data_IF_257424171372
#
_entry.id   IF_257424171372
#
_cell.length_a   1.000
_cell.length_b   1.000
_cell.length_c   1.000
_cell.angle_alpha   90.00
_cell.angle_beta   90.00
_cell.angle_gamma   90.00
#
_symmetry.space_group_name_H-M   'P 1'
#
loop_
_entity.id
_entity.type
_entity.pdbx_description
1 polymer ?
#
# COMPACT_ATOMS: atom_id res chain seq x y z
N UNK A 1 13.30 -2.04 28.10
CA UNK A 1 12.28 -2.98 26.69
C UNK A 1 12.54 -4.19 27.13
N UNK A 2 11.38 -4.87 26.64
CA UNK A 2 10.95 -6.24 27.41
C UNK A 2 11.53 -6.96 26.66
N UNK A 3 11.99 -7.10 25.40
CA UNK A 3 13.17 -8.12 24.83
C UNK A 3 14.23 -8.11 25.67
N UNK A 4 14.56 -7.22 26.23
CA UNK A 4 15.93 -7.09 27.15
C UNK A 4 15.82 -8.07 28.32
N UNK A 5 14.50 -7.69 28.95
CA UNK A 5 14.29 -8.47 30.13
C UNK A 5 13.77 -10.28 29.46
N UNK A 6 13.53 -9.99 28.59
CA UNK A 6 13.30 -11.52 28.12
C UNK A 6 14.66 -12.61 27.91
N UNK A 7 15.43 -11.65 27.24
CA UNK A 7 16.84 -12.56 27.10
C UNK A 7 17.51 -12.49 28.37
N UNK A 8 17.54 -11.50 29.34
CA UNK A 8 18.28 -12.40 30.57
C UNK A 8 17.69 -13.00 31.03
N UNK A 9 16.38 -13.31 31.66
CA UNK A 9 15.73 -14.72 31.77
C UNK A 9 15.79 -15.71 31.14
N UNK A 10 15.94 -15.62 30.03
CA UNK A 10 15.56 -17.08 29.74
C UNK A 10 16.77 -17.89 29.23
N UNK A 11 16.78 -19.19 29.06
CA UNK A 11 18.18 -20.15 28.51
C UNK A 11 18.94 -19.86 27.37
N UNK A 12 19.81 -19.98 27.55
CA UNK A 12 21.05 -19.59 26.16
C UNK A 12 20.46 -20.18 25.01
N UNK A 13 19.82 -21.19 24.86
CA UNK A 13 19.60 -21.72 23.65
C UNK A 13 18.26 -21.16 22.66
N UNK A 14 17.43 -20.35 23.97
CA UNK A 14 16.19 -19.99 23.26
C UNK A 14 16.86 -18.78 22.79
N UNK A 15 16.32 -18.20 21.67
CA UNK A 15 15.62 -16.40 21.31
C UNK A 15 14.24 -16.51 21.33
N UNK A 16 14.24 -14.55 21.17
CA UNK A 16 13.58 -13.76 20.75
C UNK A 16 12.97 -13.86 19.46
N UNK A 17 11.81 -13.71 18.55
CA UNK A 17 11.50 -14.21 17.35
C UNK A 17 10.41 -12.43 17.13
N UNK A 18 11.32 -11.51 16.27
CA UNK A 18 10.13 -10.03 16.08
C UNK A 18 9.33 -10.30 14.82
N UNK A 19 8.61 -10.59 14.52
CA UNK A 19 7.37 -10.47 13.73
C UNK A 19 6.70 -8.95 12.74
N UNK A 20 7.02 -8.93 11.87
CA UNK A 20 6.65 -7.53 11.07
C UNK A 20 5.90 -7.82 9.78
N UNK A 21 4.53 -7.36 9.55
CA UNK A 21 3.59 -7.50 8.37
C UNK A 21 4.74 -7.42 6.95
N UNK A 22 5.99 -6.60 6.96
CA UNK A 22 6.20 -6.23 5.53
C UNK A 22 7.88 -6.31 5.82
N UNK A 23 8.63 -6.76 4.35
CA UNK A 23 10.00 -6.69 4.76
C UNK A 23 10.53 -5.14 5.02
N UNK A 24 10.23 -4.06 4.69
CA UNK A 24 10.45 -2.80 5.15
C UNK A 24 10.75 -2.17 6.63
N UNK A 25 9.41 -3.30 6.91
CA UNK A 25 9.62 -2.75 8.91
C UNK A 25 10.39 -3.53 9.29
N UNK A 26 10.63 -4.93 8.48
CA UNK A 26 11.84 -5.92 9.16
C UNK A 26 13.08 -5.17 9.01
N UNK A 27 13.48 -4.55 8.36
CA UNK A 27 14.67 -3.17 8.03
C UNK A 27 14.67 -2.43 9.02
N UNK A 28 13.81 -1.55 8.69
CA UNK A 28 13.28 -0.29 9.78
C UNK A 28 13.50 -0.78 11.36
N UNK A 29 12.69 -1.83 11.95
CA UNK A 29 12.51 -2.21 12.89
C UNK A 29 14.27 -2.58 13.92
N UNK A 30 14.92 -3.40 12.95
CA UNK A 30 16.15 -3.95 13.16
C UNK A 30 17.12 -3.05 13.37
N UNK A 31 17.07 -2.23 12.37
CA UNK A 31 18.11 -0.51 12.51
C UNK A 31 17.56 0.37 13.72
N UNK A 32 16.89 0.36 14.25
CA UNK A 32 15.99 0.94 15.23
C UNK A 32 16.20 0.21 16.90
N UNK A 33 16.23 -1.42 17.29
CA UNK A 33 16.35 -2.13 17.92
C UNK A 33 17.93 -2.22 18.25
N UNK A 34 19.02 -2.09 17.00
CA UNK A 34 20.53 -2.79 17.04
C UNK A 34 20.97 -1.29 17.48
N UNK A 35 20.07 0.04 17.77
CA UNK A 35 20.77 0.84 18.20
C UNK A 35 20.31 1.60 19.67
N UNK A 36 19.46 0.25 20.46
CA UNK A 36 18.70 0.35 21.75
C UNK A 36 19.80 -1.02 22.25
N UNK A 37 20.17 -1.90 21.25
CA UNK A 37 20.55 -2.86 21.62
C UNK A 37 22.29 -3.54 21.27
N UNK A 38 22.95 -2.50 21.09
CA UNK A 38 24.32 -2.91 19.79
C UNK A 38 25.32 -4.41 20.37
N UNK A 39 24.94 -4.84 22.06
CA UNK A 39 25.63 -5.54 21.95
C UNK A 39 24.70 -7.45 21.82
N UNK A 40 23.75 -7.60 21.43
CA UNK A 40 23.02 -8.34 21.14
C UNK A 40 22.72 -8.53 19.83
N UNK A 41 23.45 -9.93 19.39
CA UNK A 41 23.47 -10.95 17.88
C UNK A 41 22.16 -10.54 17.60
N UNK A 42 21.66 -10.08 16.30
CA UNK A 42 20.44 -10.10 16.02
C UNK A 42 20.59 -10.57 14.28
N UNK A 43 19.67 -11.20 13.61
CA UNK A 43 19.91 -11.91 12.58
C UNK A 43 18.29 -11.15 11.80
N UNK A 44 18.67 -10.78 10.53
CA UNK A 44 16.71 -10.55 9.57
C UNK A 44 16.53 -11.87 9.03
N UNK A 45 15.69 -11.94 8.66
CA UNK A 45 15.19 -13.08 7.79
C UNK A 45 14.08 -12.65 6.37
N UNK A 46 14.09 -12.44 5.57
CA UNK A 46 13.21 -11.86 4.52
C UNK A 46 12.89 -12.68 3.49
N UNK A 47 11.84 -12.67 2.72
CA UNK A 47 12.21 -13.41 1.06
C UNK A 47 13.40 -12.78 0.22
N UNK A 48 13.72 -11.80 0.23
CA UNK A 48 15.07 -11.59 -0.06
C UNK A 48 16.48 -12.80 -0.05
N UNK A 49 16.01 -12.84 1.22
CA UNK A 49 16.92 -13.67 1.23
C UNK A 49 17.14 -15.70 0.55
N UNK A 50 15.93 -15.70 0.05
CA UNK A 50 15.81 -16.65 -0.49
C UNK A 50 15.21 -17.88 0.42
N UNK A 51 14.70 -17.73 1.86
CA UNK A 51 14.67 -18.58 2.90
C UNK A 51 13.07 -19.28 1.96
N UNK A 52 12.42 -18.90 1.31
CA UNK A 52 11.37 -20.23 0.72
C UNK A 52 12.20 -21.45 0.10
N UNK A 53 13.50 -21.39 -0.48
CA UNK A 53 14.25 -22.28 -0.76
C UNK A 53 15.00 -23.22 0.41
N UNK A 54 14.84 -22.97 1.47
CA UNK A 54 15.93 -23.39 2.39
C UNK A 54 15.19 -24.63 2.98
N UNK A 55 15.80 -25.75 2.24
CA UNK A 55 15.09 -26.98 2.60
C UNK A 55 15.59 -28.24 3.48
N UNK A 56 16.69 -27.45 3.69
CA UNK A 56 17.57 -28.38 4.62
C UNK A 56 17.60 -27.62 6.11
N UNK A 57 17.93 -28.17 7.51
CA UNK A 57 18.09 -27.71 8.86
C UNK A 57 19.46 -27.38 8.81
N UNK A 58 20.11 -27.92 8.22
CA UNK A 58 21.80 -27.27 8.28
C UNK A 58 21.52 -25.63 7.95
N UNK A 59 21.12 -25.47 6.98
CA UNK A 59 20.81 -23.89 6.56
C UNK A 59 20.32 -23.57 7.61
N UNK A 60 18.93 -23.22 8.18
CA UNK A 60 18.35 -22.76 8.85
C UNK A 60 19.50 -22.30 10.34
N UNK A 61 20.10 -23.73 11.28
CA UNK A 61 21.10 -23.69 11.91
C UNK A 61 21.98 -22.74 11.91
N UNK A 62 23.22 -22.74 10.44
CA UNK A 62 23.66 -21.75 9.74
C UNK A 62 23.30 -20.36 10.19
N UNK A 63 22.20 -20.12 9.40
CA UNK A 63 22.11 -18.89 9.56
C UNK A 63 21.47 -17.99 10.81
N UNK A 64 20.97 -18.67 11.68
CA UNK A 64 20.69 -18.60 12.93
C UNK A 64 21.91 -19.17 13.96
N UNK A 65 22.91 -18.98 13.68
CA UNK A 65 23.76 -19.50 14.50
C UNK A 65 24.59 -18.19 15.07
N UNK A 66 24.36 -18.29 16.59
CA UNK A 66 24.83 -17.44 17.62
C UNK A 66 23.84 -15.83 17.36
N UNK A 67 23.01 -16.20 16.86
CA UNK A 67 21.49 -15.04 16.65
C UNK A 67 20.56 -14.98 18.20
N UNK A 68 20.05 -13.93 18.73
CA UNK A 68 19.35 -13.51 20.29
C UNK A 68 18.25 -13.34 19.76
N UNK A 69 18.20 -12.32 18.54
CA UNK A 69 16.91 -11.83 17.95
C UNK A 69 16.83 -12.12 16.91
N UNK A 70 15.80 -12.68 16.06
CA UNK A 70 15.43 -12.96 15.33
C UNK A 70 14.16 -11.85 14.25
N UNK A 71 14.36 -10.89 13.20
CA UNK A 71 13.44 -9.84 13.08
C UNK A 71 13.40 -11.11 11.52
N UNK A 72 11.86 -11.30 11.05
CA UNK A 72 11.22 -12.01 10.17
C UNK A 72 9.61 -11.21 9.73
N UNK A 73 9.29 -11.35 8.60
CA UNK A 73 7.54 -11.61 8.05
C UNK A 73 6.91 -12.79 9.18
N UNK A 74 6.30 -12.27 8.99
CA UNK A 74 4.82 -13.46 10.00
C UNK A 74 5.21 -14.98 9.15
N UNK A 75 4.77 -15.07 7.56
CA UNK A 75 4.96 -16.29 6.66
C UNK A 75 6.44 -17.12 6.85
N UNK A 76 7.48 -15.99 7.30
CA UNK A 76 8.93 -16.86 6.87
C UNK A 76 8.95 -17.71 8.52
N UNK A 77 8.53 -16.90 9.96
CA UNK A 77 8.00 -18.01 10.75
C UNK A 77 6.93 -19.08 10.99
N UNK A 78 5.82 -18.88 10.09
CA UNK A 78 4.81 -19.91 9.92
C UNK A 78 5.35 -20.89 9.11
N UNK A 79 6.11 -20.88 8.07
CA UNK A 79 6.60 -22.16 7.36
C UNK A 79 7.50 -22.97 8.09
N UNK A 80 8.52 -22.02 8.87
CA UNK A 80 9.81 -22.36 9.77
C UNK A 80 9.00 -23.26 10.36
N UNK A 81 8.56 -23.02 10.94
CA UNK A 81 7.41 -24.41 11.98
C UNK A 81 6.55 -24.61 11.14
N UNK A 82 5.86 -24.84 10.33
CA UNK A 82 5.26 -25.89 9.31
C UNK A 82 6.64 -27.07 9.13
N UNK A 83 7.18 -26.67 8.46
CA UNK A 83 8.35 -27.75 8.15
C UNK A 83 9.05 -28.42 9.29
N UNK A 84 9.12 -27.71 10.57
CA UNK A 84 10.02 -28.11 11.68
C UNK A 84 11.58 -27.75 11.67
N UNK A 85 11.37 -26.72 10.78
CA UNK A 85 12.79 -26.35 10.87
C UNK A 85 13.05 -25.55 12.49
N UNK A 86 12.00 -25.20 12.83
CA UNK A 86 12.27 -24.23 14.03
C UNK A 86 11.01 -24.75 15.09
N UNK A 87 11.66 -25.21 16.17
CA UNK A 87 10.34 -25.84 17.51
C UNK A 87 10.19 -24.43 17.91
N UNK A 88 9.34 -24.60 18.57
CA UNK A 88 8.10 -23.58 19.53
C UNK A 88 8.99 -23.13 20.44
N UNK A 89 9.20 -24.16 21.30
CA UNK A 89 10.26 -24.33 22.63
C UNK A 89 11.24 -23.51 22.81
N UNK A 90 11.96 -23.68 21.37
CA UNK A 90 13.76 -22.36 21.29
C UNK A 90 13.43 -21.22 20.96
N UNK A 91 11.74 -20.98 21.48
CA UNK A 91 11.26 -19.17 21.54
C UNK A 91 11.14 -18.90 22.61
N UNK A 92 11.67 -18.03 23.16
CA UNK A 92 11.88 -17.19 24.49
C UNK A 92 10.27 -16.65 24.62
N UNK A 93 10.66 -15.48 23.32
CA UNK A 93 9.20 -14.48 23.42
C UNK A 93 8.94 -14.04 21.90
N UNK A 94 8.22 -14.16 21.54
CA UNK A 94 7.10 -13.80 20.32
C UNK A 94 6.55 -12.24 19.97
N UNK A 95 7.10 -11.59 19.41
CA UNK A 95 6.97 -9.79 19.00
C UNK A 95 6.13 -9.94 17.65
N UNK A 96 4.89 -9.67 18.18
CA UNK A 96 3.80 -9.21 17.03
C UNK A 96 3.72 -7.68 16.46
N UNK A 97 4.62 -7.19 15.56
CA UNK A 97 3.65 -5.99 15.30
C UNK A 97 3.16 -5.89 14.18
N UNK A 98 1.96 -4.66 14.34
CA UNK A 98 1.01 -4.63 14.18
C UNK A 98 -0.22 -5.99 14.25
N UNK A 99 -0.08 -5.92 16.01
CA UNK A 99 -0.73 -7.37 16.35
C UNK A 99 -2.14 -7.01 15.73
N UNK A 100 -2.72 -6.13 15.17
CA UNK A 100 -4.59 -5.77 14.83
C UNK A 100 -4.86 -7.05 13.30
N UNK A 101 -3.72 -7.37 12.92
CA UNK A 101 -3.14 -8.02 11.70
C UNK A 101 -3.79 -9.56 11.88
N UNK A 102 -3.36 -10.11 13.21
CA UNK A 102 -3.20 -11.39 13.28
C UNK A 102 -5.38 -11.94 13.97
N UNK A 103 -5.50 -11.94 12.78
CA UNK A 103 -6.97 -12.63 12.94
C UNK A 103 -7.05 -13.27 11.46
N UNK A 104 -8.48 -14.16 11.42
CA UNK A 104 -8.64 -15.24 10.56
C UNK A 104 -7.44 -15.95 9.85
N UNK A 105 -7.20 -16.29 8.38
CA UNK A 105 -6.02 -16.61 8.17
C UNK A 105 -4.68 -15.85 7.95
N UNK A 106 -4.83 -14.92 8.57
CA UNK A 106 -3.33 -14.09 8.80
C UNK A 106 -2.48 -14.90 9.16
N UNK A 107 -1.13 -15.11 9.16
CA UNK A 107 0.43 -16.12 8.86
C UNK A 107 0.81 -15.92 10.78
N UNK A 108 0.68 -14.72 11.33
CA UNK A 108 0.60 -14.40 12.53
C UNK A 108 0.01 -15.28 13.42
N UNK A 109 -2.12 -15.28 13.22
CA UNK A 109 -3.04 -15.90 13.73
C UNK A 109 -2.86 -17.53 13.43
N UNK A 110 -2.01 -17.75 12.08
CA UNK A 110 -1.74 -19.14 11.74
C UNK A 110 -0.87 -19.64 12.80
N UNK A 111 0.29 -19.15 13.06
CA UNK A 111 1.09 -19.43 14.54
C UNK A 111 0.40 -19.79 15.61
N UNK A 112 -0.08 -19.01 16.14
CA UNK A 112 -0.54 -19.07 17.41
C UNK A 112 -1.87 -19.80 17.52
N UNK A 113 -2.66 -20.32 16.66
CA UNK A 113 -3.85 -21.58 16.20
C UNK A 113 -3.21 -22.82 15.96
N UNK A 114 -2.18 -23.01 15.33
CA UNK A 114 -1.98 -24.23 14.51
C UNK A 114 -0.69 -24.77 15.53
N UNK A 115 0.04 -24.00 16.15
CA UNK A 115 1.10 -24.11 17.02
C UNK A 115 1.28 -23.55 18.38
N UNK A 116 0.89 -22.40 18.42
CA UNK A 116 0.78 -22.06 19.97
C UNK A 116 -0.28 -22.42 21.23
N UNK A 117 -1.46 -22.15 20.38
CA UNK A 117 -2.39 -22.62 20.94
C UNK A 117 -2.32 -24.49 21.78
N UNK A 118 -2.14 -24.78 20.67
CA UNK A 118 -1.77 -26.47 20.64
C UNK A 118 -1.35 -27.23 21.55
N UNK A 119 0.15 -26.44 21.44
CA UNK A 119 1.41 -26.42 22.78
C UNK A 119 0.84 -26.57 23.81
N UNK A 120 0.42 -25.13 24.09
CA UNK A 120 -0.16 -24.53 25.30
C UNK A 120 -1.18 -25.14 26.15
N UNK A 121 -2.32 -26.25 25.30
CA UNK A 121 -3.35 -26.95 25.60
C UNK A 121 -2.23 -28.70 25.73
N UNK A 122 -1.64 -29.16 24.97
CA UNK A 122 -1.06 -30.25 25.17
C UNK A 122 -0.23 -30.45 26.41
N UNK A 123 1.13 -29.21 26.25
CA UNK A 123 1.86 -29.63 27.53
C UNK A 123 2.30 -28.17 28.60
N UNK A 124 1.36 -27.24 28.61
CA UNK A 124 1.05 -26.03 29.52
C UNK A 124 1.73 -24.90 29.12
N UNK A 125 1.95 -23.72 30.10
CA UNK A 125 2.21 -22.26 29.77
C UNK A 125 3.91 -22.71 29.55
N UNK A 126 4.33 -23.51 30.57
CA UNK A 126 5.96 -23.35 30.77
C UNK A 126 6.38 -23.77 29.20
N UNK A 127 5.63 -24.28 28.15
CA UNK A 127 6.07 -25.06 26.95
C UNK A 127 6.00 -24.13 25.92
N UNK A 128 5.65 -23.40 25.76
CA UNK A 128 4.89 -21.71 25.41
C UNK A 128 6.10 -20.64 25.37
N UNK A 129 6.37 -19.73 23.82
CA UNK A 129 7.21 -18.47 24.27
C UNK A 129 6.09 -17.40 25.04
N UNK A 130 6.78 -16.14 25.76
CA UNK A 130 5.79 -15.20 26.29
C UNK A 130 5.21 -14.53 24.83
N UNK A 131 4.20 -14.21 24.87
CA UNK A 131 3.90 -12.86 23.80
C UNK A 131 3.78 -11.33 23.59
N UNK A 132 4.15 -11.07 23.07
CA UNK A 132 3.48 -9.35 23.57
C UNK A 132 3.21 -9.26 21.99
N UNK A 133 2.42 -8.21 21.87
CA UNK A 133 1.36 -7.88 20.82
C UNK A 133 1.94 -6.06 20.48
N UNK A 134 1.82 -5.47 19.68
CA UNK A 134 2.35 -3.56 19.32
C UNK A 134 1.55 -3.39 18.05
N UNK A 135 0.59 -2.16 18.35
CA UNK A 135 -0.26 -1.88 17.71
C UNK A 135 -0.83 -0.41 17.78
N UNK A 136 -0.64 0.84 17.05
CA UNK A 136 -1.61 1.84 17.07
C UNK A 136 -2.89 1.33 17.62
N UNK A 137 -3.52 0.89 17.17
CA UNK A 137 -4.89 0.41 17.66
C UNK A 137 -5.65 -0.64 16.91
N UNK A 138 -6.75 -0.94 17.63
CA UNK A 138 -7.52 -1.84 17.02
C UNK A 138 -8.83 -1.46 17.04
N UNK A 139 -9.55 -2.17 16.38
CA UNK A 139 -10.89 -2.13 16.30
C UNK A 139 -11.69 -3.00 17.73
N UNK A 140 -12.44 -1.76 18.32
CA UNK A 140 -13.02 -2.22 19.54
C UNK A 140 -14.02 -3.48 19.75
N UNK A 141 -14.43 -3.44 18.15
CA UNK A 141 -15.50 -4.99 18.37
C UNK A 141 -14.47 -6.36 18.06
N UNK A 142 -13.36 -6.07 17.80
CA UNK A 142 -12.26 -7.02 17.33
C UNK A 142 -11.48 -7.48 18.23
N UNK A 143 -11.42 -6.40 19.65
CA UNK A 143 -10.33 -6.64 20.92
C UNK A 143 -10.38 -8.20 21.30
N UNK A 144 -11.81 -8.34 21.54
CA UNK A 144 -12.01 -9.70 22.44
C UNK A 144 -11.16 -10.85 21.27
N UNK A 145 -11.80 -10.47 19.75
CA UNK A 145 -11.22 -11.96 18.99
C UNK A 145 -9.39 -11.77 19.24
N UNK A 146 -8.90 -10.28 19.23
CA UNK A 146 -7.41 -10.74 18.71
C UNK A 146 -6.77 -11.10 20.34
N UNK A 147 -6.97 -10.47 21.49
CA UNK A 147 -6.77 -11.11 22.30
C UNK A 147 -6.59 -12.78 23.15
N UNK A 148 -7.88 -13.20 22.25
CA UNK A 148 -7.99 -14.83 21.98
C UNK A 148 -6.99 -15.40 21.24
N UNK A 149 -6.83 -14.54 19.65
CA UNK A 149 -5.82 -15.19 19.06
C UNK A 149 -4.41 -15.36 19.53
N UNK A 150 -3.96 -13.77 20.31
CA UNK A 150 -2.62 -13.80 20.23
C UNK A 150 -2.83 -14.35 22.06
N UNK A 151 -3.21 -14.60 22.64
CA UNK A 151 -2.89 -15.23 23.95
C UNK A 151 -2.58 -14.07 25.08
N UNK A 152 -3.11 -12.52 25.08
CA UNK A 152 -2.64 -11.69 24.92
C UNK A 152 -3.66 -10.51 25.17
N UNK A 153 -3.49 -10.03 26.87
CA UNK A 153 -4.29 -8.82 26.93
C UNK A 153 -4.23 -7.49 26.26
N UNK A 154 -4.89 -7.06 25.65
CA UNK A 154 -4.65 -5.03 24.98
C UNK A 154 -4.84 -4.41 26.06
N UNK A 155 -3.85 -3.94 26.28
CA UNK A 155 -4.02 -2.49 27.23
C UNK A 155 -3.33 -1.28 26.25
N UNK A 156 -3.69 -0.19 26.60
CA UNK A 156 -3.64 1.05 26.62
C UNK A 156 -3.06 2.22 27.34
N UNK A 157 -1.93 2.52 26.92
CA UNK A 157 -1.31 3.71 28.18
C UNK A 157 -2.06 4.22 28.33
N UNK A 158 -2.98 3.96 30.13
CA UNK A 158 -3.41 5.65 30.14
C UNK A 158 -2.74 6.31 30.94
N UNK A 159 -1.73 6.13 31.90
CA UNK A 159 -0.96 7.09 33.02
C UNK A 159 -0.37 8.06 32.43
N UNK A 160 0.72 7.99 31.44
CA UNK A 160 1.27 9.03 30.58
C UNK A 160 0.19 9.67 29.73
N UNK A 161 -1.19 9.76 29.54
CA UNK A 161 -1.75 10.73 28.66
C UNK A 161 -1.15 12.34 28.62
N UNK A 162 -0.81 12.40 29.52
CA UNK A 162 0.00 14.04 29.48
C UNK A 162 1.01 13.84 28.73
N UNK A 163 1.87 13.40 28.91
CA UNK A 163 3.52 13.33 27.93
C UNK A 163 3.05 12.60 26.87
N UNK A 164 2.20 11.84 26.12
CA UNK A 164 1.35 11.28 25.50
C UNK A 164 1.08 12.35 24.28
N UNK A 165 0.54 13.06 25.08
CA UNK A 165 -0.24 14.37 24.42
C UNK A 165 0.67 15.66 23.98
N UNK A 166 2.05 15.99 25.11
CA UNK A 166 2.73 16.77 24.67
C UNK A 166 3.61 16.19 23.63
N UNK A 167 3.80 14.98 23.17
CA UNK A 167 4.51 13.85 22.21
C UNK A 167 3.64 13.57 20.98
N UNK A 168 2.56 13.91 21.12
CA UNK A 168 1.09 13.49 19.74
C UNK A 168 1.08 14.53 19.51
N UNK A 169 1.31 14.89 18.27
CA UNK A 169 0.90 16.26 17.25
C UNK A 169 -1.12 16.36 17.14
N UNK A 170 -1.47 17.06 18.19
CA UNK A 170 -3.19 17.48 18.06
C UNK A 170 -3.44 17.75 16.47
N UNK A 171 -3.99 16.97 15.87
CA UNK A 171 -4.23 17.06 14.37
C UNK A 171 -5.67 18.01 14.34
N UNK A 172 -5.04 19.52 13.67
CA UNK A 172 -6.59 20.30 13.51
C UNK A 172 -7.16 19.33 11.91
N UNK A 173 -8.13 18.45 12.54
CA UNK A 173 -9.07 17.86 11.29
C UNK A 173 -9.86 19.12 10.45
N UNK A 174 -9.48 19.40 9.54
CA UNK A 174 -10.55 20.31 8.90
C UNK A 174 -10.96 19.03 7.86
N UNK A 175 -12.53 19.10 8.06
CA UNK A 175 -13.53 18.68 6.65
C UNK A 175 -14.01 20.21 5.48
N UNK A 176 -13.28 19.37 4.26
CA UNK A 176 -13.84 20.13 3.01
C UNK A 176 -15.30 19.78 2.14
N UNK A 177 -15.99 20.18 1.97
CA UNK A 177 -17.08 20.16 1.97
C UNK A 177 -17.36 20.25 0.15
N UNK A 178 -17.58 19.24 -0.74
CA UNK A 178 -17.62 19.75 -1.77
C UNK A 178 -19.24 19.04 -2.75
N UNK A 179 -19.59 19.21 -4.07
CA UNK A 179 -20.36 19.22 -4.72
C UNK A 179 -20.40 18.08 -5.47
N UNK A 180 -21.09 17.31 -5.82
CA UNK A 180 -21.12 15.79 -6.46
C UNK A 180 -21.57 15.65 -8.28
N UNK A 181 -21.15 17.06 -8.64
CA UNK A 181 -22.08 17.79 -10.00
C UNK A 181 -21.20 16.98 -11.06
N UNK A 182 -20.77 15.82 -10.68
CA UNK A 182 -20.18 14.86 -11.97
C UNK A 182 -20.70 13.48 -11.46
N UNK A 183 -21.44 13.03 -10.25
CA UNK A 183 -21.96 11.76 -10.05
C UNK A 183 -23.44 11.58 -10.98
N UNK A 184 -23.83 12.43 -11.67
CA UNK A 184 -25.34 12.28 -12.27
C UNK A 184 -24.79 11.82 -13.41
N UNK A 185 -25.56 10.56 -13.94
CA UNK A 185 -25.43 9.77 -15.26
C UNK A 185 -25.78 10.68 -16.29
N UNK A 186 -26.65 11.65 -16.26
CA UNK A 186 -27.17 12.60 -16.80
C UNK A 186 -25.94 13.49 -17.62
N UNK A 187 -25.06 13.79 -16.75
CA UNK A 187 -23.95 14.45 -17.33
C UNK A 187 -22.81 13.58 -18.06
N UNK A 188 -22.79 12.68 -17.54
CA UNK A 188 -21.50 11.54 -18.60
C UNK A 188 -21.46 11.68 -20.17
N UNK A 189 -20.63 12.41 -20.54
CA UNK A 189 -20.67 12.44 -21.77
C UNK A 189 -20.84 11.18 -23.00
N UNK A 190 -21.28 11.25 -24.00
CA UNK A 190 -21.91 10.28 -24.68
C UNK A 190 -20.33 9.27 -25.24
N UNK A 191 -19.68 9.63 -25.31
CA UNK A 191 -18.30 8.84 -25.25
C UNK A 191 -17.94 7.47 -24.46
N UNK A 192 -18.46 7.86 -23.13
CA UNK A 192 -18.22 7.24 -22.32
C UNK A 192 -19.34 5.85 -22.80
N UNK A 193 -20.86 6.16 -23.24
CA UNK A 193 -21.17 4.73 -23.52
C UNK A 193 -21.09 4.31 -24.75
N UNK A 194 -20.53 4.95 -25.63
CA UNK A 194 -19.76 4.55 -26.78
C UNK A 194 -18.31 3.34 -26.58
N UNK A 195 -17.76 3.78 -25.75
CA UNK A 195 -16.56 3.18 -25.09
C UNK A 195 -16.60 2.29 -24.56
N UNK A 196 -17.65 2.27 -23.64
CA UNK A 196 -18.36 0.49 -23.39
C UNK A 196 -18.81 -0.13 -24.63
N UNK A 197 -19.51 0.10 -25.32
CA UNK A 197 -20.13 -0.46 -26.39
C UNK A 197 -19.07 -1.68 -27.40
N UNK A 198 -17.45 -0.10 -27.44
CA UNK A 198 -16.86 -1.29 -28.62
C UNK A 198 -16.03 -2.00 -27.72
N UNK A 199 -15.90 -1.44 -26.12
CA UNK A 199 -15.02 -2.68 -24.66
C UNK A 199 -15.98 -4.35 -25.22
N UNK A 200 -17.48 -3.83 -24.88
CA UNK A 200 -18.22 -5.39 -25.18
C UNK A 200 -17.89 -5.79 -26.29
N UNK A 201 -17.89 -5.16 -27.65
CA UNK A 201 -18.22 -5.74 -28.98
C UNK A 201 -16.28 -6.77 -29.03
N UNK A 202 -15.21 -5.98 -28.56
CA UNK A 202 -14.39 -6.54 -28.43
C UNK A 202 -14.48 -7.54 -27.57
N UNK A 203 -15.32 -8.24 -26.50
CA UNK A 203 -15.40 -9.01 -25.75
C UNK A 203 -15.87 -10.44 -26.11
N UNK A 204 -16.95 -10.01 -26.73
CA UNK A 204 -17.60 -10.86 -27.34
C UNK A 204 -16.98 -11.49 -28.72
N UNK A 205 -16.35 -11.04 -29.63
CA UNK A 205 -15.24 -12.09 -30.34
C UNK A 205 -14.53 -12.66 -29.92
N UNK A 206 -14.42 -12.63 -28.22
CA UNK A 206 -12.89 -13.26 -27.49
C UNK A 206 -13.57 -14.88 -27.64
N UNK A 207 -14.79 -15.06 -27.30
CA UNK A 207 -15.42 -16.42 -27.14
C UNK A 207 -14.99 -17.28 -27.92
N UNK A 208 -14.63 -17.05 -29.34
CA UNK A 208 -14.98 -18.16 -30.57
C UNK A 208 -13.29 -18.63 -30.88
N UNK A 209 -12.58 -18.56 -30.01
CA UNK A 209 -11.09 -18.72 -29.89
C UNK A 209 -9.80 -18.08 -29.24
N UNK A 210 -9.07 -18.67 -28.28
CA UNK A 210 -8.11 -17.80 -28.06
C UNK A 210 -7.98 -16.48 -27.38
N UNK A 211 -7.59 -16.46 -26.01
CA UNK A 211 -6.95 -15.62 -25.60
C UNK A 211 -8.00 -14.57 -25.04
N UNK A 212 -9.04 -13.73 -24.27
CA UNK A 212 -9.93 -13.02 -24.06
C UNK A 212 -8.92 -11.84 -24.14
N UNK A 213 -9.50 -10.60 -24.46
CA UNK A 213 -9.23 -9.19 -24.35
C UNK A 213 -8.27 -8.72 -22.92
N UNK A 214 -7.23 -7.91 -22.83
CA UNK A 214 -6.42 -7.78 -22.05
C UNK A 214 -6.95 -6.96 -20.71
N UNK A 215 -6.97 -7.39 -19.66
CA UNK A 215 -7.92 -6.55 -18.58
C UNK A 215 -7.54 -5.33 -18.60
N UNK A 216 -6.67 -4.28 -19.04
CA UNK A 216 -6.61 -3.19 -19.06
C UNK A 216 -7.54 -2.30 -20.08
N UNK A 217 -7.34 -3.07 -21.23
CA UNK A 217 -8.51 -2.61 -21.99
C UNK A 217 -9.93 -2.58 -21.74
N UNK A 218 -10.25 -4.18 -20.90
CA UNK A 218 -11.37 -4.65 -20.12
C UNK A 218 -11.98 -3.65 -19.05
N UNK A 219 -10.83 -3.20 -18.65
CA UNK A 219 -11.35 -2.43 -17.30
C UNK A 219 -11.50 -0.66 -17.58
N UNK A 220 -10.98 -0.74 -19.03
CA UNK A 220 -10.97 1.03 -19.40
C UNK A 220 -12.16 1.73 -19.30
N UNK A 221 -13.16 1.53 -19.41
CA UNK A 221 -14.44 2.69 -19.66
C UNK A 221 -14.39 2.50 -18.45
N UNK A 222 -14.65 1.67 -16.75
CA UNK A 222 -15.05 1.57 -15.59
C UNK A 222 -14.05 2.47 -14.84
N UNK A 223 -12.71 2.71 -15.30
CA UNK A 223 -11.55 3.10 -14.76
C UNK A 223 -11.77 4.96 -14.92
N UNK A 224 -12.03 5.09 -16.31
CA UNK A 224 -12.10 6.17 -17.05
C UNK A 224 -13.40 7.11 -16.53
N UNK A 225 -14.57 6.51 -16.28
CA UNK A 225 -15.69 6.65 -15.29
C UNK A 225 -15.58 7.34 -14.46
N UNK A 226 -14.75 6.19 -12.96
CA UNK A 226 -14.48 6.66 -12.05
C UNK A 226 -13.21 8.05 -11.65
N UNK A 227 -12.33 7.94 -12.82
CA UNK A 227 -11.46 9.37 -12.99
C UNK A 227 -12.15 10.22 -13.31
N UNK A 228 -13.82 10.29 -14.14
CA UNK A 228 -14.20 11.40 -14.49
C UNK A 228 -14.71 11.97 -12.84
N UNK A 229 -15.35 11.17 -12.33
CA UNK A 229 -16.25 11.61 -11.09
C UNK A 229 -15.81 11.91 -9.83
N UNK A 230 -14.53 11.05 -9.95
CA UNK A 230 -13.14 12.10 -8.67
C UNK A 230 -12.85 13.40 -9.06
N UNK A 231 -12.34 13.39 -10.66
CA UNK A 231 -11.45 14.47 -10.88
C UNK A 231 -11.63 15.27 -11.96
N UNK A 232 -13.03 15.03 -12.56
CA UNK A 232 -13.47 15.87 -13.73
C UNK A 232 -12.93 15.42 -15.07
N UNK A 233 -13.60 16.57 -16.08
CA UNK A 233 -13.77 16.53 -17.67
C UNK A 233 -11.71 16.33 -18.54
N UNK A 234 -10.85 16.93 -17.45
CA UNK A 234 -9.61 16.65 -18.14
C UNK A 234 -9.05 15.44 -17.21
N UNK A 235 -8.91 15.04 -16.57
CA UNK A 235 -8.14 14.18 -15.78
C UNK A 235 -8.82 13.00 -16.54
N UNK A 236 -10.36 12.47 -16.85
CA UNK A 236 -10.47 11.12 -17.46
C UNK A 236 -10.11 11.06 -19.44
N UNK A 237 -10.04 12.67 -20.08
CA UNK A 237 -9.96 12.87 -20.94
C UNK A 237 -8.02 12.63 -21.10
N UNK A 238 -7.76 13.00 -20.09
CA UNK A 238 -5.84 12.84 -20.25
C UNK A 238 -5.63 11.09 -19.56
N UNK A 239 -6.32 10.62 -18.99
CA UNK A 239 -6.49 8.86 -18.77
C UNK A 239 -6.47 8.41 -20.13
N UNK A 240 -7.64 8.76 -20.92
CA UNK A 240 -8.05 8.02 -21.72
C UNK A 240 -6.52 8.38 -23.51
N UNK A 241 -6.44 9.50 -23.21
CA UNK A 241 -5.26 9.73 -24.20
C UNK A 241 -4.00 8.87 -23.84
N UNK A 242 -3.81 8.89 -22.72
CA UNK A 242 -2.21 8.36 -21.86
C UNK A 242 -2.74 6.80 -22.13
N UNK A 243 -3.85 5.78 -21.89
CA UNK A 243 -3.77 4.92 -22.45
C UNK A 243 -3.90 4.43 -23.82
N UNK A 244 -4.24 4.85 -24.46
CA UNK A 244 -4.66 5.38 -26.53
C UNK A 244 -2.68 5.01 -26.75
N UNK A 245 -1.80 6.13 -26.03
CA UNK A 245 -0.50 6.06 -26.61
C UNK A 245 -0.34 4.71 -26.30
N UNK A 246 -0.21 4.46 -25.00
CA UNK A 246 0.67 3.25 -24.24
C UNK A 246 0.00 1.91 -25.20
N UNK A 247 -0.93 1.96 -25.47
CA UNK A 247 -1.75 0.42 -26.31
C UNK A 247 -1.29 0.61 -27.87
N UNK A 248 -0.78 2.15 -28.41
CA UNK A 248 -0.02 2.06 -29.73
C UNK A 248 1.50 1.74 -29.53
N UNK A 249 2.14 2.51 -29.05
CA UNK A 249 3.34 1.87 -28.76
C UNK A 249 3.40 0.36 -28.55
N UNK A 250 2.64 -0.28 -27.38
CA UNK A 250 2.77 -1.88 -28.06
C UNK A 250 2.63 -2.58 -29.23
N UNK A 251 1.95 -2.19 -29.66
CA UNK A 251 1.47 -2.58 -31.68
C UNK A 251 3.17 -2.34 -31.80
N UNK A 252 3.51 -0.84 -31.76
CA UNK A 252 4.53 -0.60 -32.99
C UNK A 252 5.87 -1.38 -32.51
N UNK A 253 5.56 -1.69 -30.85
CA UNK A 253 7.20 -2.52 -30.64
C UNK A 253 7.06 -4.48 -30.64
N UNK A 254 5.65 -4.61 -31.12
CA UNK A 254 5.32 -5.73 -31.35
C UNK A 254 5.58 -6.55 -32.66
N UNK A 255 6.75 -6.59 -33.03
CA UNK A 255 6.81 -7.32 -34.87
C UNK A 255 6.64 -8.74 -34.51
N UNK A 256 7.09 -9.10 -33.20
CA UNK A 256 7.01 -10.65 -33.33
C UNK A 256 6.50 -11.59 -31.97
N UNK A 257 5.00 -11.12 -31.75
CA UNK A 257 4.49 -11.76 -30.56
C UNK A 257 2.85 -11.57 -31.26
N UNK A 258 2.48 -11.55 -32.27
CA UNK A 258 0.94 -10.97 -32.69
C UNK A 258 0.40 -12.08 -31.46
N UNK A 259 -0.98 -11.51 -30.50
CA UNK A 259 -1.48 -11.96 -30.37
C UNK A 259 -2.74 -11.93 -31.43
N UNK A 260 -3.72 -13.04 -31.20
CA UNK A 260 -4.47 -12.95 -32.54
C UNK A 260 -5.33 -11.42 -32.75
N UNK A 261 -5.91 -11.06 -31.59
CA UNK A 261 -6.66 -10.01 -31.93
C UNK A 261 -6.59 -8.61 -32.49
N UNK A 262 -4.69 -8.33 -32.85
CA UNK A 262 -4.26 -7.28 -33.07
C UNK A 262 -4.28 -6.90 -34.29
N UNK A 263 -5.44 -7.00 -35.64
CA UNK A 263 -5.59 -6.22 -36.52
C UNK A 263 -6.91 -6.25 -36.59
N UNK A 264 -8.30 -6.88 -35.76
CA UNK A 264 -9.09 -6.71 -35.92
C UNK A 264 -9.83 -4.99 -36.45
N UNK A 265 -11.32 -5.37 -37.13
CA UNK A 265 -11.49 -3.72 -37.64
C UNK A 265 -12.02 -2.93 -36.10
N UNK A 266 -12.71 -3.98 -35.06
CA UNK A 266 -13.22 -3.60 -34.14
C UNK A 266 -12.12 -2.83 -32.95
N UNK A 267 -10.51 -3.09 -33.48
CA UNK A 267 -10.06 -2.64 -32.26
C UNK A 267 -9.16 -1.23 -32.90
N UNK A 268 -9.13 -1.09 -34.34
CA UNK A 268 -9.12 0.35 -35.14
C UNK A 268 -10.87 1.11 -34.39
N UNK A 269 -11.79 0.76 -34.36
CA UNK A 269 -12.76 1.31 -33.97
C UNK A 269 -12.59 2.08 -32.57
N UNK A 270 -11.77 1.44 -31.62
CA UNK A 270 -11.54 1.53 -30.16
C UNK A 270 -10.25 2.83 -30.51
N UNK A 271 -9.62 2.78 -31.52
CA UNK A 271 -8.64 3.69 -31.51
C UNK A 271 -8.70 5.27 -31.98
N UNK A 272 -9.95 4.39 -33.68
CA UNK A 272 -10.55 6.14 -33.92
C UNK A 272 -11.29 6.67 -33.07
N UNK A 273 -12.08 5.68 -32.28
CA UNK A 273 -12.68 6.43 -30.82
C UNK A 273 -12.16 7.47 -29.78
N UNK A 274 -11.10 6.58 -29.20
CA UNK A 274 -10.27 7.10 -28.41
C UNK A 274 -9.70 8.31 -28.94
N UNK A 275 -8.70 8.64 -29.96
CA UNK A 275 -8.20 9.42 -31.04
C UNK A 275 -9.03 10.64 -31.57
N UNK A 276 -10.58 10.22 -31.12
CA UNK A 276 -11.91 11.59 -31.08
C UNK A 276 -12.27 12.37 -29.79
N UNK A 277 -11.53 11.44 -28.82
CA UNK A 277 -11.75 12.27 -27.37
C UNK A 277 -11.06 13.75 -27.36
N UNK A 278 -12.27 14.70 -27.00
CA UNK A 278 -11.27 16.10 -27.37
C UNK A 278 -11.03 16.69 -26.55
N UNK A 279 -9.64 17.35 -26.78
CA UNK A 279 -8.61 18.14 -25.84
C UNK A 279 -9.34 19.27 -24.84
N UNK A 280 -9.35 18.32 -23.63
CA UNK A 280 -9.78 19.35 -22.52
C UNK A 280 -8.37 19.84 -22.08
N UNK A 281 -8.79 21.67 -21.97
CA UNK A 281 -7.60 22.43 -21.33
C UNK A 281 -8.11 22.28 -19.68
N UNK A 282 -6.91 22.52 -18.88
CA UNK A 282 -6.78 22.22 -17.36
C UNK A 282 -7.43 23.78 -16.93
N UNK A 283 -6.92 24.59 -17.20
CA UNK A 283 -7.63 25.88 -16.99
C UNK A 283 -8.68 26.46 -16.90
N UNK A 284 -9.89 25.73 -18.00
CA UNK A 284 -10.62 26.04 -17.96
C UNK A 284 -11.79 25.58 -16.91
N UNK A 285 -12.89 26.88 -16.56
CA UNK A 285 -13.44 26.76 -15.24
C UNK A 285 -14.70 25.04 -15.50
N UNK A 286 -14.66 24.67 -14.60
CA UNK A 286 -15.78 23.45 -14.78
C UNK A 286 -14.87 22.05 -15.31
N UNK A 287 -14.08 22.34 -15.50
CA UNK A 287 -13.21 21.12 -16.01
C UNK A 287 -12.43 20.13 -15.30
N UNK A 288 -12.63 20.56 -14.03
CA UNK A 288 -11.61 19.77 -13.27
C UNK A 288 -13.49 19.26 -12.12
N UNK A 289 -13.63 18.42 -10.97
CA UNK A 289 -14.04 18.06 -10.21
C UNK A 289 -14.18 19.25 -9.32
N UNK A 290 -15.46 20.16 -8.65
CA UNK A 290 -15.67 19.87 -7.55
C UNK A 290 -14.42 19.99 -6.46
N UNK A 291 -14.53 18.67 -5.95
CA UNK A 291 -13.94 17.88 -4.98
C UNK A 291 -12.50 18.26 -5.31
N UNK A 292 -11.70 18.41 -6.45
CA UNK A 292 -10.53 18.58 -6.86
C UNK A 292 -10.17 20.38 -7.06
N UNK A 293 -11.03 21.15 -7.20
CA UNK A 293 -11.09 22.81 -7.12
C UNK A 293 -11.36 22.89 -5.96
N UNK A 294 -11.97 22.50 -4.69
CA UNK A 294 -11.40 22.41 -3.29
C UNK A 294 -10.34 21.86 -2.69
N UNK A 295 -9.59 21.14 -3.24
CA UNK A 295 -8.31 20.36 -3.27
C UNK A 295 -7.37 21.32 -3.57
N UNK A 296 -7.62 21.88 -4.75
CA UNK A 296 -6.66 22.35 -5.20
C UNK A 296 -6.24 24.38 -4.59
N UNK A 297 -8.06 24.65 -4.04
CA UNK A 297 -7.95 25.85 -3.08
C UNK A 297 -7.35 25.81 -1.77
N UNK A 298 -7.19 24.27 -0.96
CA UNK A 298 -6.78 24.14 0.07
C UNK A 298 -5.40 24.22 0.44
N UNK A 299 -4.97 22.98 -0.96
CA UNK A 299 -3.70 23.50 -1.01
C UNK A 299 -3.07 24.61 -1.08
N UNK A 300 -3.43 25.71 -2.11
CA UNK A 300 -2.79 27.12 -1.83
C UNK A 300 -2.69 27.85 -1.35
N UNK A 301 -4.09 27.81 0.01
CA UNK A 301 -3.61 28.10 0.85
C UNK A 301 -2.80 27.86 2.31
N UNK A 302 -2.29 26.56 2.09
CA UNK A 302 -1.50 25.72 2.77
C UNK A 302 0.00 25.61 2.63
N UNK A 303 0.49 25.83 1.01
CA UNK A 303 1.23 26.01 0.61
C UNK A 303 2.59 26.91 1.77
N UNK A 304 3.73 26.56 1.97
CA UNK A 304 4.77 27.65 2.48
C UNK A 304 6.24 26.70 2.10
N UNK A 305 7.10 27.25 2.25
CA UNK A 305 8.38 27.13 1.51
C UNK A 305 9.11 25.68 1.72
N UNK A 306 8.67 25.16 3.05
CA UNK A 306 9.64 24.10 3.34
C UNK A 306 7.70 22.92 3.29
N UNK A 307 7.01 23.17 2.73
CA UNK A 307 5.72 22.25 2.71
C UNK A 307 6.33 20.39 2.41
N UNK A 308 5.72 19.85 3.24
CA UNK A 308 5.56 18.53 2.64
C UNK A 308 4.16 17.99 3.49
N UNK A 309 4.05 16.77 2.40
CA UNK A 309 2.77 16.54 2.51
C UNK A 309 1.84 15.18 2.30
N UNK A 310 0.93 14.86 2.22
CA UNK A 310 0.45 13.42 1.78
C UNK A 310 -0.77 13.19 1.73
N UNK A 311 -1.43 13.06 0.19
CA UNK A 311 -2.40 12.91 -0.55
C UNK A 311 -2.65 11.24 -0.09
N UNK A 312 -3.85 10.90 0.42
CA UNK A 312 -4.06 9.50 0.31
C UNK A 312 -5.33 9.46 -0.43
N UNK A 313 -5.02 8.37 -1.45
CA UNK A 313 -6.29 8.11 -2.69
C UNK A 313 -6.71 6.72 -2.44
N UNK A 314 -7.76 6.39 -2.33
CA UNK A 314 -8.40 4.88 -2.52
C UNK A 314 -7.61 4.21 -4.25
N UNK A 315 -7.55 4.73 -5.11
CA UNK A 315 -7.38 4.11 -6.71
C UNK A 315 -6.15 4.43 -7.23
N UNK A 316 -5.22 3.27 -7.31
CA UNK A 316 -4.04 3.62 -7.99
C UNK A 316 -3.85 4.40 -9.02
N UNK A 317 -5.22 4.69 -10.35
CA UNK A 317 -5.41 5.34 -11.64
C UNK A 317 -5.38 6.51 -10.99
N UNK A 318 -6.11 6.94 -9.63
CA UNK A 318 -6.26 8.47 -9.17
C UNK A 318 -5.26 9.23 -8.67
N UNK A 319 -4.20 8.26 -7.93
CA UNK A 319 -2.90 8.61 -7.89
C UNK A 319 -2.28 9.44 -8.56
N UNK A 320 -1.79 8.29 -9.74
CA UNK A 320 -1.43 8.67 -11.22
C UNK A 320 -2.03 9.78 -11.37
N UNK A 321 -3.23 10.04 -11.97
CA UNK A 321 -3.51 11.54 -12.77
C UNK A 321 -3.76 12.69 -11.95
N UNK A 322 -3.87 12.84 -10.68
CA UNK A 322 -4.33 13.52 -9.38
C UNK A 322 -2.56 14.33 -9.37
N UNK A 323 -1.34 12.85 -9.42
CA UNK A 323 -0.11 13.79 -9.58
C UNK A 323 0.48 14.89 -10.51
N UNK A 324 -0.01 13.97 -11.85
CA UNK A 324 -0.16 15.12 -13.29
C UNK A 324 -0.86 16.58 -13.11
N UNK A 325 -1.90 16.41 -13.10
CA UNK A 325 -3.08 17.46 -12.48
C UNK A 325 -2.63 18.21 -11.20
N UNK A 326 -2.38 18.12 -10.23
CA UNK A 326 -1.30 18.82 -9.57
C UNK A 326 -0.01 19.54 -10.13
N UNK A 327 0.81 19.00 -10.80
CA UNK A 327 1.71 19.33 -11.31
C UNK A 327 1.48 20.58 -12.58
N UNK A 328 0.53 20.35 -12.69
CA UNK A 328 0.43 21.05 -14.87
C UNK A 328 -0.68 21.80 -14.11
N UNK A 329 -1.31 22.22 -13.22
CA UNK A 329 -2.45 23.38 -12.69
C UNK A 329 -1.95 24.50 -12.51
N UNK A 330 -2.28 25.67 -12.67
CA UNK A 330 -1.79 27.00 -13.06
C UNK A 330 -1.97 27.42 -11.40
N UNK A 331 -2.68 27.32 -10.54
CA UNK A 331 -2.39 27.05 -8.72
C UNK A 331 -1.47 26.07 -7.98
N UNK A 332 -0.78 25.36 -8.85
CA UNK A 332 -0.40 24.27 -8.11
C UNK A 332 0.95 24.12 -8.81
N UNK A 333 1.15 24.25 -10.19
CA UNK A 333 2.76 23.83 -10.49
C UNK A 333 3.82 23.99 -10.32
N UNK A 334 3.73 25.49 -9.77
CA UNK A 334 4.99 25.97 -9.45
C UNK A 334 5.24 25.82 -7.71
N UNK A 335 4.43 25.30 -7.05
CA UNK A 335 4.07 25.27 -5.56
C UNK A 335 4.63 23.78 -4.78
N UNK A 336 3.68 23.25 -5.61
CA UNK A 336 3.92 21.41 -5.41
C UNK A 336 4.55 21.13 -6.48
N UNK A 337 5.70 20.15 -6.27
CA UNK A 337 6.46 19.01 -6.70
C UNK A 337 5.84 17.20 -6.06
N UNK A 338 4.17 16.86 -7.38
CA UNK A 338 3.80 15.76 -6.57
C UNK A 338 4.31 14.55 -7.25
N UNK A 339 4.60 13.88 -6.63
CA UNK A 339 4.38 12.08 -7.46
C UNK A 339 3.69 10.95 -6.53
N UNK A 340 3.46 10.11 -7.50
CA UNK A 340 2.35 8.86 -6.98
C UNK A 340 3.35 7.94 -6.09
N UNK A 341 2.48 7.59 -5.24
CA UNK A 341 3.52 6.84 -4.46
C UNK A 341 2.37 5.31 -4.64
N UNK A 342 2.11 4.58 -5.10
CA UNK A 342 1.34 2.99 -5.68
C UNK A 342 2.20 2.20 -5.16
N UNK A 343 1.63 0.69 -4.99
CA UNK A 343 1.99 -0.80 -4.44
C UNK A 343 2.93 -0.93 -5.88
N UNK A 344 3.93 -1.63 -5.90
CA UNK A 344 4.55 -2.17 -7.21
C UNK A 344 4.14 -4.07 -6.92
N UNK A 345 3.13 -4.08 -6.84
CA UNK A 345 2.82 -5.16 -7.36
C UNK A 345 2.34 -5.52 -8.89
N UNK A 346 2.00 -6.96 -9.02
CA UNK A 346 2.51 -7.55 -11.04
C UNK A 346 1.38 -6.73 -11.44
N UNK A 347 0.29 -5.84 -10.92
CA UNK A 347 -0.46 -4.66 -11.77
C UNK A 347 -0.29 -3.63 -11.50
N UNK A 348 0.78 -2.87 -12.15
CA UNK A 348 1.19 -2.01 -12.68
C UNK A 348 0.38 -1.15 -13.42
N UNK A 349 0.05 -0.04 -13.67
CA UNK A 349 -1.10 0.92 -14.53
C UNK A 349 0.25 0.86 -15.43
N UNK A 350 0.67 0.30 -16.64
CA UNK A 350 1.77 0.44 -17.36
C UNK A 350 0.93 1.65 -18.62
N UNK A 351 0.25 2.15 -18.73
CA UNK A 351 -0.54 3.05 -19.41
C UNK A 351 0.37 4.44 -18.68
N UNK A 352 0.73 4.23 -16.86
CA UNK A 352 1.41 5.80 -16.49
C UNK A 352 2.95 6.14 -16.60
N UNK A 353 3.85 4.70 -17.14
CA UNK A 353 5.22 4.32 -17.48
C UNK A 353 5.59 5.92 -18.80
N UNK A 354 4.28 5.91 -19.38
CA UNK A 354 4.96 6.88 -20.08
C UNK A 354 5.89 8.13 -19.63
N UNK A 355 5.24 8.90 -18.64
CA UNK A 355 6.03 10.34 -18.02
C UNK A 355 7.38 9.52 -17.44
N UNK A 356 8.23 9.81 -17.71
CA UNK A 356 9.52 8.99 -16.95
C UNK A 356 9.70 10.07 -15.31
N UNK A 357 8.60 10.93 -15.26
CA UNK A 357 9.15 11.58 -13.97
C UNK A 357 8.14 10.26 -13.10
N UNK A 358 7.23 9.29 -13.54
CA UNK A 358 6.08 8.72 -12.81
C UNK A 358 6.47 7.67 -12.38
N UNK A 359 7.14 6.52 -12.83
CA UNK A 359 7.28 5.32 -12.75
C UNK A 359 8.31 4.96 -11.80
N UNK A 360 8.63 5.75 -10.80
CA UNK A 360 9.44 5.32 -9.17
C UNK A 360 8.81 4.26 -8.18
N UNK A 361 10.08 3.39 -8.02
CA UNK A 361 8.91 2.68 -6.65
C UNK A 361 8.53 3.74 -5.32
N UNK A 362 7.58 3.08 -5.01
CA UNK A 362 7.17 3.56 -4.01
C UNK A 362 8.47 3.90 -2.42
N UNK A 363 9.49 3.41 -2.92
CA UNK A 363 10.50 3.65 -1.76
C UNK A 363 11.81 4.54 -2.38
N UNK A 364 11.23 4.98 -3.56
CA UNK A 364 12.54 6.21 -4.10
C UNK A 364 11.13 7.25 -3.84
N UNK A 365 9.72 7.22 -4.14
CA UNK A 365 8.79 8.71 -3.77
C UNK A 365 9.37 8.77 -2.50
N UNK A 366 9.21 7.85 -1.46
CA UNK A 366 9.25 8.24 -0.07
C UNK A 366 10.49 9.09 0.03
N UNK A 367 11.69 8.69 -0.46
CA UNK A 367 12.99 9.11 -0.27
C UNK A 367 13.21 10.17 -0.88
N UNK A 368 12.68 10.83 -2.11
CA UNK A 368 12.52 11.78 -2.60
C UNK A 368 11.71 13.30 -1.69
N UNK A 369 11.01 12.69 -1.19
CA UNK A 369 9.98 13.73 -0.16
C UNK A 369 11.02 13.79 0.75
N UNK A 370 11.74 12.46 1.74
CA UNK A 370 12.82 13.09 2.63
C UNK A 370 13.86 13.78 2.54
N UNK A 371 14.68 14.04 1.03
CA UNK A 371 15.64 15.02 0.69
C UNK A 371 15.15 15.90 0.08
N UNK A 372 13.80 16.00 0.12
CA UNK A 372 12.73 17.79 -0.38
C UNK A 372 12.90 18.05 -1.73
N UNK A 373 13.47 16.76 -2.46
CA UNK A 373 13.08 16.48 -4.03
C UNK A 373 11.62 16.49 -4.57
N UNK A 374 10.89 16.22 -4.07
CA UNK A 374 9.77 16.09 -3.74
C UNK A 374 9.24 16.65 -2.73
N UNK A 375 7.91 17.90 -2.68
CA UNK A 375 7.21 18.06 -0.89
C UNK A 375 5.49 17.51 -1.50
N UNK A 376 4.86 16.92 -1.84
CA UNK A 376 3.52 16.18 -2.18
C UNK A 376 3.51 14.49 -2.34
N UNK A 377 3.33 13.46 -1.61
CA UNK A 377 2.92 12.33 -2.53
C UNK A 377 1.56 12.33 -2.57
N UNK A 378 1.06 11.18 -3.80
CA UNK A 378 -0.46 11.01 -3.79
C UNK A 378 -0.16 9.46 -3.45
N UNK A 379 -0.49 8.78 -2.59
CA UNK A 379 -0.44 8.00 -2.08
C UNK A 379 -1.62 7.02 -2.13
N UNK A 380 -1.65 5.76 -2.30
CA UNK A 380 -2.74 4.64 -2.25
C UNK A 380 -2.35 4.40 -0.34
N UNK A 381 -3.17 3.00 0.10
CA UNK A 381 -3.10 2.39 1.51
C UNK A 381 -1.67 1.76 1.29
N UNK A 382 -0.80 2.00 0.58
CA UNK A 382 0.51 1.42 0.50
C UNK A 382 1.35 2.48 1.66
N UNK A 383 0.99 3.32 1.84
CA UNK A 383 1.30 3.98 2.62
C UNK A 383 0.71 4.32 4.02
N UNK A 384 -0.28 3.69 4.21
CA UNK A 384 -0.96 3.78 5.72
C UNK A 384 0.18 2.81 6.69
N UNK A 385 0.27 1.76 6.30
CA UNK A 385 0.90 0.84 7.08
C UNK A 385 2.39 0.39 6.60
N UNK A 386 3.39 0.75 7.38
CA UNK A 386 4.55 0.11 7.46
C UNK A 386 5.88 0.75 6.93
N UNK A 387 5.94 1.91 6.46
CA UNK A 387 6.63 3.17 5.55
C UNK A 387 6.91 3.96 6.73
N UNK A 388 8.08 4.20 7.22
CA UNK A 388 8.49 5.27 8.07
C UNK A 388 8.47 6.79 6.88
N UNK A 389 7.75 7.62 7.47
CA UNK A 389 7.15 8.45 6.11
C UNK A 389 8.03 9.88 7.24
N UNK A 390 8.78 11.27 6.40
CA UNK A 390 8.82 12.27 7.37
C UNK A 390 7.62 13.17 7.95
N UNK A 391 7.70 13.64 8.88
CA UNK A 391 7.34 14.60 9.42
C UNK A 391 6.28 15.49 8.39
N UNK A 392 5.43 15.18 8.18
CA UNK A 392 4.50 16.43 7.37
C UNK A 392 3.72 17.16 7.59
N UNK A 393 3.43 18.40 6.86
CA UNK A 393 2.75 19.85 7.57
C UNK A 393 1.26 18.97 7.35
N UNK A 394 1.12 18.42 6.41
CA UNK A 394 -0.26 18.29 6.07
C UNK A 394 -1.04 16.48 5.66
N UNK A 395 -1.77 16.22 6.03
CA UNK A 395 -2.11 14.39 5.64
C UNK A 395 -4.00 15.10 4.64
N UNK A 396 -3.91 14.99 3.89
CA UNK A 396 -5.56 14.67 3.16
C UNK A 396 -5.81 13.50 2.89
N UNK A 397 -7.15 13.05 3.27
CA UNK A 397 -7.89 11.83 2.80
C UNK A 397 -8.26 12.68 1.80
N UNK A 398 -8.73 11.86 0.49
CA UNK A 398 -9.38 12.32 -0.84
C UNK A 398 -10.36 11.74 -0.25
N UNK A 399 -11.02 10.07 -0.13
CA UNK A 399 -11.98 9.51 0.30
C UNK A 399 -12.06 9.79 1.62
N UNK A 400 -13.42 9.58 2.64
CA UNK A 400 -13.58 9.22 3.74
C UNK A 400 -12.90 7.84 3.86
N UNK A 401 -12.15 7.82 4.68
CA UNK A 401 -11.03 6.14 5.49
C UNK A 401 -12.29 5.46 5.46
N UNK A 402 -12.05 3.97 4.75
CA UNK A 402 -12.90 2.89 5.71
C UNK A 402 -13.28 2.34 6.91
N UNK A 403 -12.34 2.73 7.65
CA UNK A 403 -12.02 2.04 9.14
C UNK A 403 -11.56 3.13 9.89
N UNK A 404 -11.86 2.56 11.01
CA UNK A 404 -10.60 3.37 12.55
C UNK A 404 -9.30 3.03 12.14
N UNK A 405 -8.91 2.17 11.90
CA UNK A 405 -7.74 2.10 11.60
C UNK A 405 -6.75 3.05 10.84
N UNK A 406 -7.58 3.06 9.55
CA UNK A 406 -6.84 3.72 8.80
C UNK A 406 -7.17 5.10 8.70
N UNK A 407 -7.68 5.77 9.91
CA UNK A 407 -7.86 6.93 10.13
C UNK A 407 -6.95 7.25 11.16
N UNK A 408 -6.51 6.65 12.07
CA UNK A 408 -5.59 6.90 12.96
C UNK A 408 -4.38 6.81 12.37
#
# INVERSE_FOLDING_TARGET
MRIMAELERCPENQMVWFLVPTKVLCSQQLTHVSRHMPAVSMRMLTGDDGVDGWSNQEVWDTALQGSKVVFSTHAVLADALTHGFIQLQSLALLVFDEAHHCMKFHPGNRIMRDFYHRVKSENGIAHVPSILGLTASVDPKKVRELEQNLDAICRAPLVQRQELAEHSSRQNLTRVVYSRNHDDPAELPSHFRRLEDVVMELREDSESGDRGIPDEVSSLPTKARMIWVQLGKWASSYFLTSNMHHISRQIAGQENSFSPWWPSHRYLNLMTMLRNIPEVQLQTPGNVSDKVEKLLLFLFRKACEDFSGIIFVRERATAYVLSVLLNKHPLTCGLFRCLPCVSSSTRSEPWATHDSLISKKSEEAVNELRCGKINLIIATNVLEEGIDLPACHLVVSFEVPDNITSYI
#
